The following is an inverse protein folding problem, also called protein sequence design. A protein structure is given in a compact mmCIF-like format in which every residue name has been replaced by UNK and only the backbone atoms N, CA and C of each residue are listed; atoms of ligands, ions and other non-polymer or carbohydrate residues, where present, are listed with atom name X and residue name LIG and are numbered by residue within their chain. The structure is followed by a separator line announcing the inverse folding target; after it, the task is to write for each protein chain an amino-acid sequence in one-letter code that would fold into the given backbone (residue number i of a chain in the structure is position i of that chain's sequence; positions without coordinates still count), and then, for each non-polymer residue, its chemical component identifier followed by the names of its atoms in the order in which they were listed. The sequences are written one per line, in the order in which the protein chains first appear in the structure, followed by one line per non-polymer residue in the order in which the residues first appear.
data_IF_494953793630
#
_entry.id   IF_494953793630
#
_cell.length_a   1.000
_cell.length_b   1.000
_cell.length_c   1.000
_cell.angle_alpha   90.00
_cell.angle_beta   90.00
_cell.angle_gamma   90.00
#
_symmetry.space_group_name_H-M   'P 1'
#
loop_
_entity.id
_entity.type
_entity.pdbx_description
1 polymer ?
#
# COMPACT_ATOMS: atom_id res chain seq x y z
N UNK A 1 -14.56 14.94 23.51
CA UNK A 1 -13.31 14.33 23.72
C UNK A 1 -12.23 15.38 23.16
N UNK A 2 -10.67 15.05 23.72
CA UNK A 2 -10.11 16.72 23.74
C UNK A 2 -9.30 15.42 22.40
N UNK A 3 -8.07 16.00 21.73
CA UNK A 3 -7.54 15.52 20.54
C UNK A 3 -6.20 14.50 20.90
N UNK A 4 -6.00 15.35 22.50
CA UNK A 4 -4.98 14.56 23.38
C UNK A 4 -5.89 13.21 23.81
N UNK A 5 -6.78 12.79 24.18
CA UNK A 5 -7.19 11.86 24.74
C UNK A 5 -7.27 10.83 23.33
N UNK A 6 -7.36 11.44 22.65
CA UNK A 6 -7.25 10.20 21.23
C UNK A 6 -6.11 9.72 21.30
N UNK A 7 -5.22 10.62 21.12
CA UNK A 7 -3.40 10.56 20.85
C UNK A 7 -2.92 9.27 22.20
N UNK A 8 -3.38 9.95 23.57
CA UNK A 8 -3.02 8.85 24.60
C UNK A 8 -4.17 7.42 24.38
N UNK A 9 -4.91 7.52 24.17
CA UNK A 9 -5.33 6.15 23.61
C UNK A 9 -4.50 5.13 22.71
N UNK A 10 -4.68 5.93 21.56
CA UNK A 10 -3.45 5.16 21.07
C UNK A 10 -2.28 4.82 21.10
N UNK A 11 -1.60 5.67 22.15
CA UNK A 11 -0.44 5.88 22.54
C UNK A 11 0.02 4.46 23.25
N UNK A 12 -1.31 4.38 24.38
CA UNK A 12 -1.36 3.37 25.42
C UNK A 12 -1.48 2.05 24.72
N UNK A 13 -2.68 1.60 23.97
CA UNK A 13 -2.99 0.65 22.90
C UNK A 13 -1.65 0.14 22.20
N UNK A 14 -1.19 0.95 21.66
CA UNK A 14 0.39 0.67 20.67
C UNK A 14 1.48 -0.15 21.59
N UNK A 15 1.08 0.48 22.47
CA UNK A 15 2.38 -0.25 23.63
C UNK A 15 2.77 -2.03 23.39
N UNK A 16 1.25 -2.62 23.06
CA UNK A 16 1.17 -4.11 23.33
C UNK A 16 0.88 -4.71 21.59
N UNK A 17 1.52 -3.92 20.65
CA UNK A 17 1.41 -3.79 19.24
C UNK A 17 2.93 -3.73 18.31
N UNK A 18 3.29 -4.15 17.32
CA UNK A 18 4.64 -3.94 16.59
C UNK A 18 4.68 -2.45 16.20
N UNK A 19 3.80 -1.52 16.05
CA UNK A 19 4.15 -0.04 16.05
C UNK A 19 4.13 0.85 17.38
N UNK A 20 3.67 0.13 18.73
CA UNK A 20 4.39 0.51 19.72
C UNK A 20 5.99 0.81 19.80
N UNK A 21 6.60 -0.35 18.73
CA UNK A 21 8.58 -0.40 19.14
C UNK A 21 9.09 0.62 17.52
N UNK A 22 7.83 1.62 17.28
CA UNK A 22 8.27 2.38 16.17
C UNK A 22 9.67 3.01 16.61
N UNK A 23 9.39 4.14 17.94
CA UNK A 23 10.97 4.62 18.60
C UNK A 23 12.50 3.50 18.60
N UNK A 24 11.94 2.43 18.88
CA UNK A 24 12.80 1.77 19.02
C UNK A 24 13.78 1.32 17.43
N UNK A 25 12.66 0.92 16.75
CA UNK A 25 12.82 0.63 15.34
C UNK A 25 13.27 2.01 14.65
N UNK A 26 13.09 2.83 15.30
CA UNK A 26 13.81 4.35 14.89
C UNK A 26 15.54 4.08 15.08
N UNK A 27 15.51 4.10 16.11
CA UNK A 27 16.66 4.20 16.97
C UNK A 27 17.54 3.01 15.80
N UNK A 28 17.28 2.17 15.77
CA UNK A 28 18.08 1.38 15.10
C UNK A 28 18.55 1.04 13.24
N UNK A 29 17.49 2.37 13.08
CA UNK A 29 17.28 2.63 11.30
C UNK A 29 18.49 3.79 11.67
N UNK A 30 17.88 4.50 12.33
CA UNK A 30 19.03 6.34 12.35
C UNK A 30 20.03 6.33 13.09
N UNK A 31 20.28 4.87 13.72
CA UNK A 31 21.64 4.91 14.91
C UNK A 31 21.70 5.88 15.70
N UNK A 32 20.36 5.92 16.74
CA UNK A 32 20.20 7.27 17.74
C UNK A 32 21.18 6.76 18.72
N UNK A 33 21.99 7.30 19.71
CA UNK A 33 22.43 6.99 20.99
C UNK A 33 21.50 6.36 21.81
N UNK A 34 20.57 7.07 22.05
CA UNK A 34 19.30 7.19 22.94
C UNK A 34 17.84 6.94 22.13
N UNK A 35 17.06 6.01 23.21
CA UNK A 35 15.47 5.98 22.73
C UNK A 35 14.88 7.26 23.18
N UNK A 36 14.35 8.23 22.20
CA UNK A 36 13.91 9.38 22.50
C UNK A 36 12.83 9.18 22.93
N UNK A 37 11.66 8.32 23.11
CA UNK A 37 10.75 8.34 23.90
C UNK A 37 9.96 6.59 24.02
N UNK A 38 8.99 6.27 24.90
CA UNK A 38 8.49 4.72 24.19
C UNK A 38 7.15 5.13 24.10
N UNK A 39 6.64 6.80 23.67
CA UNK A 39 5.58 6.27 23.42
C UNK A 39 5.69 7.21 21.47
N UNK A 40 4.80 6.82 20.54
CA UNK A 40 4.79 6.84 19.16
C UNK A 40 4.64 8.69 19.11
N UNK A 41 3.42 8.74 19.38
CA UNK A 41 3.11 10.47 20.06
C UNK A 41 4.31 11.17 20.87
N UNK A 42 3.89 12.24 20.94
CA UNK A 42 4.30 12.93 22.29
C UNK A 42 3.84 14.57 22.28
N UNK A 43 3.65 15.33 23.35
CA UNK A 43 3.28 16.50 23.28
C UNK A 43 3.98 17.47 22.25
N UNK A 44 4.97 17.52 22.01
CA UNK A 44 6.25 18.07 21.07
C UNK A 44 5.39 17.84 19.76
N UNK A 45 5.02 17.06 19.62
CA UNK A 45 4.30 16.59 17.95
C UNK A 45 2.86 16.32 17.95
N UNK A 46 2.40 16.90 19.13
CA UNK A 46 1.04 17.02 18.95
C UNK A 46 0.04 18.10 19.07
N UNK A 47 -0.21 18.71 18.00
CA UNK A 47 -0.87 19.98 18.23
C UNK A 47 -2.58 19.21 18.58
N UNK A 48 -3.67 20.85 18.44
CA UNK A 48 -5.00 21.16 18.51
C UNK A 48 -5.74 20.24 17.37
N UNK A 49 -5.27 19.80 16.57
CA UNK A 49 -6.18 18.49 15.65
C UNK A 49 -5.82 17.64 14.59
N UNK A 50 -3.63 17.54 15.07
CA UNK A 50 -3.19 16.70 14.79
C UNK A 50 -2.12 16.17 15.16
N UNK A 51 -1.44 14.78 15.29
CA UNK A 51 -0.32 14.82 15.64
C UNK A 51 0.74 13.79 14.41
N UNK A 52 1.61 14.07 14.74
CA UNK A 52 3.33 13.11 13.65
C UNK A 52 3.60 12.16 14.55
N UNK A 53 4.57 10.86 14.74
CA UNK A 53 5.53 10.37 15.12
C UNK A 53 6.58 11.19 15.84
N UNK A 54 7.04 11.32 17.00
CA UNK A 54 8.23 12.05 17.34
C UNK A 54 9.71 11.95 16.17
N UNK A 55 9.80 12.42 15.84
CA UNK A 55 10.74 13.09 14.54
C UNK A 55 10.56 12.55 13.63
N UNK A 56 9.50 12.92 13.52
CA UNK A 56 9.22 12.49 11.97
C UNK A 56 9.00 13.66 10.55
N UNK A 57 10.00 14.47 11.28
CA UNK A 57 9.40 15.78 10.15
C UNK A 57 10.27 15.51 8.80
N UNK A 58 11.82 14.77 9.08
CA UNK A 58 12.40 14.59 7.74
C UNK A 58 11.87 13.08 7.12
N UNK A 59 10.80 12.13 7.57
CA UNK A 59 10.63 11.23 7.50
C UNK A 59 9.39 10.76 7.11
N UNK A 60 8.79 9.72 6.25
CA UNK A 60 7.36 9.10 6.20
C UNK A 60 6.67 9.32 7.62
N UNK A 61 5.90 10.15 7.64
CA UNK A 61 5.22 10.17 9.12
C UNK A 61 3.94 9.10 9.00
N UNK A 62 4.14 8.25 10.13
CA UNK A 62 2.62 7.88 11.03
C UNK A 62 2.53 8.93 11.44
N UNK A 63 0.74 9.44 11.31
CA UNK A 63 0.00 10.56 10.98
C UNK A 63 -1.25 9.80 11.14
N UNK A 64 -1.79 10.87 12.85
CA UNK A 64 -3.33 10.79 13.04
C UNK A 64 -4.17 12.58 12.79
N UNK A 65 -5.07 12.91 12.34
CA UNK A 65 -5.54 14.28 12.96
C UNK A 65 -6.99 14.30 12.36
N UNK A 66 -7.41 15.58 13.12
CA UNK A 66 -9.23 15.86 12.40
C UNK A 66 -9.23 16.32 10.81
N UNK A 67 -10.06 15.79 10.08
CA UNK A 67 -10.16 16.33 9.21
C UNK A 67 -11.91 16.94 8.37
N UNK A 68 -11.79 17.78 7.20
CA UNK A 68 -13.27 17.80 7.31
C UNK A 68 -13.36 17.30 6.09
N UNK A 69 -14.37 15.89 5.34
CA UNK A 69 -14.81 15.69 4.36
C UNK A 69 -16.26 16.25 4.21
N UNK A 70 -16.47 16.83 3.14
CA UNK A 70 -18.15 17.31 2.99
C UNK A 70 -18.70 17.45 3.85
N UNK A 71 -17.95 18.28 4.66
CA UNK A 71 -18.61 19.22 6.34
C UNK A 71 -18.46 18.45 7.13
N UNK A 72 -18.76 17.20 6.90
CA UNK A 72 -18.33 16.06 8.49
C UNK A 72 -16.76 16.16 8.83
N UNK A 73 -16.74 16.24 9.95
CA UNK A 73 -15.80 16.07 11.01
C UNK A 73 -15.11 14.56 10.68
N UNK A 74 -14.02 14.02 9.96
CA UNK A 74 -13.77 12.57 10.26
C UNK A 74 -12.10 12.52 10.88
N UNK A 75 -12.16 11.63 11.32
CA UNK A 75 -10.84 10.91 12.11
C UNK A 75 -9.83 10.36 10.71
N UNK A 76 -8.98 10.82 10.43
CA UNK A 76 -7.57 10.27 10.10
C UNK A 76 -6.86 9.95 10.19
N UNK A 77 -6.15 8.08 9.88
CA UNK A 77 -4.81 7.92 10.47
C UNK A 77 -4.57 6.84 9.27
N UNK A 78 -2.98 6.97 8.71
CA UNK A 78 -2.16 6.78 8.75
C UNK A 78 -0.98 7.08 8.54
N UNK A 79 0.05 7.53 7.18
CA UNK A 79 1.14 7.45 7.03
C UNK A 79 0.77 9.07 5.87
N UNK A 80 2.26 10.01 5.87
CA UNK A 80 1.94 10.94 5.19
C UNK A 80 3.42 11.62 5.15
N UNK A 81 3.63 12.38 4.16
CA UNK A 81 4.57 13.05 3.69
C UNK A 81 3.91 14.57 3.79
N UNK A 82 4.62 15.30 4.80
CA UNK A 82 4.36 16.64 5.23
C UNK A 82 5.97 17.57 4.51
N UNK A 83 5.43 17.99 3.50
CA UNK A 83 5.97 18.94 2.96
C UNK A 83 6.48 20.48 2.90
N UNK A 84 6.00 20.66 4.70
CA UNK A 84 5.85 21.89 4.79
C UNK A 84 7.23 22.32 5.50
N UNK A 85 7.81 23.42 4.64
CA UNK A 85 9.41 24.11 5.19
C UNK A 85 9.44 24.71 6.85
N UNK A 86 10.34 24.30 7.32
CA UNK A 86 10.31 24.80 8.78
C UNK A 86 12.11 24.69 9.49
N UNK A 87 11.96 24.36 10.12
CA UNK A 87 13.39 24.70 11.29
C UNK A 87 13.97 23.21 11.38
N UNK A 88 13.01 22.69 11.19
CA UNK A 88 13.69 20.80 11.18
C UNK A 88 13.37 20.45 9.82
N UNK A 89 12.94 20.75 8.77
CA UNK A 89 12.92 20.21 7.34
C UNK A 89 13.33 21.80 6.45
N UNK A 90 14.31 22.45 6.55
CA UNK A 90 14.59 23.68 5.53
C UNK A 90 14.76 23.24 4.09
N UNK A 91 14.70 22.38 3.56
CA UNK A 91 14.55 21.68 2.18
C UNK A 91 13.54 20.45 2.29
N UNK A 92 12.67 20.67 1.50
CA UNK A 92 11.85 19.39 0.81
C UNK A 92 12.13 18.47 0.03
N UNK A 93 13.38 18.67 -0.16
CA UNK A 93 14.43 17.95 -1.10
C UNK A 93 14.54 16.73 -0.53
N UNK A 94 14.97 16.71 0.63
CA UNK A 94 15.51 15.85 1.74
C UNK A 94 14.24 14.59 1.47
N UNK A 95 13.13 14.71 1.28
CA UNK A 95 11.81 13.45 1.24
C UNK A 95 11.89 13.05 -0.48
N UNK A 96 12.69 13.67 -1.19
CA UNK A 96 12.26 13.35 -2.50
C UNK A 96 12.74 11.63 -2.35
N UNK A 97 14.24 11.48 -1.91
CA UNK A 97 14.37 9.96 -2.32
C UNK A 97 13.55 9.13 -1.28
N UNK A 98 13.03 9.70 -0.06
CA UNK A 98 11.90 8.48 0.73
C UNK A 98 10.60 8.71 -0.30
N UNK A 99 10.01 9.70 -1.03
CA UNK A 99 8.59 9.13 -1.76
C UNK A 99 9.36 8.32 -2.81
N UNK A 100 10.32 8.61 -3.58
CA UNK A 100 10.44 7.66 -5.06
C UNK A 100 10.55 6.10 -4.10
N UNK A 101 10.97 5.62 -2.97
CA UNK A 101 11.35 4.64 -2.15
C UNK A 101 9.59 4.03 -1.81
N UNK A 102 8.93 5.12 -1.82
CA UNK A 102 7.74 4.91 -0.98
C UNK A 102 6.88 4.44 -2.64
N UNK A 103 6.95 4.73 -3.50
CA UNK A 103 6.82 4.54 -4.98
C UNK A 103 6.97 3.01 -5.16
N UNK A 104 8.49 3.00 -5.27
CA UNK A 104 9.28 1.87 -5.87
C UNK A 104 8.70 0.91 -4.83
N UNK A 105 8.24 1.01 -3.54
CA UNK A 105 7.51 0.01 -2.46
C UNK A 105 5.97 -0.29 -3.46
N UNK A 106 5.13 0.51 -3.42
CA UNK A 106 4.06 0.67 -4.00
C UNK A 106 3.91 -0.29 -5.08
N UNK A 107 4.39 -0.14 -5.99
CA UNK A 107 4.85 -1.08 -7.43
C UNK A 107 4.80 -2.03 -7.10
N UNK A 108 5.27 -2.87 -6.27
CA UNK A 108 5.08 -4.43 -5.85
C UNK A 108 4.34 -4.49 -4.93
N UNK A 109 3.27 -3.75 -4.08
CA UNK A 109 2.41 -4.14 -2.88
C UNK A 109 1.54 -3.23 -2.74
N UNK A 110 0.94 -2.69 -4.35
CA UNK A 110 -0.46 -1.96 -4.21
C UNK A 110 -1.38 -2.62 -3.86
N UNK A 111 -1.48 -3.99 -4.05
CA UNK A 111 -2.71 -4.58 -3.52
C UNK A 111 -3.14 -4.48 -1.35
N UNK A 112 -2.29 -4.76 -1.25
CA UNK A 112 -1.86 -4.72 0.04
C UNK A 112 -2.32 -3.48 1.13
N UNK A 113 -2.53 -2.09 0.32
CA UNK A 113 -3.15 -1.12 0.52
C UNK A 113 -4.65 -0.66 -0.41
N UNK A 114 -4.98 -1.25 -0.90
CA UNK A 114 -6.43 -0.74 -2.26
C UNK A 114 -7.61 -0.74 -1.13
N UNK A 115 -7.93 -1.02 -0.09
CA UNK A 115 -8.41 -0.25 0.75
C UNK A 115 -8.17 0.65 1.68
N UNK A 116 -7.38 1.25 1.68
CA UNK A 116 -6.76 2.54 2.12
C UNK A 116 -7.25 3.90 1.42
N UNK A 117 -7.53 4.97 1.28
CA UNK A 117 -7.19 6.06 0.31
C UNK A 117 -6.17 7.06 0.16
N UNK A 118 -5.83 7.53 -0.49
CA UNK A 118 -4.66 8.48 -0.43
C UNK A 118 -5.11 10.32 -0.91
N UNK A 119 -5.33 11.21 -0.69
CA UNK A 119 -5.12 12.12 -1.17
C UNK A 119 -3.89 13.56 -0.72
N UNK A 120 -4.01 14.34 -1.20
CA UNK A 120 -3.30 15.56 -0.35
C UNK A 120 -3.79 16.61 -0.65
N UNK A 121 -3.09 17.87 0.13
CA UNK A 121 -3.31 18.97 0.39
C UNK A 121 -2.10 20.00 -0.28
N UNK A 122 -2.90 21.02 -1.13
CA UNK A 122 -1.28 21.88 -1.96
C UNK A 122 -2.25 23.06 -1.59
N UNK A 123 -1.71 23.78 -0.81
CA UNK A 123 -1.38 25.62 0.07
C UNK A 123 -2.94 25.28 1.15
N UNK A 124 -2.94 23.85 1.43
CA UNK A 124 -4.24 24.17 2.71
C UNK A 124 -5.49 23.30 1.14
N UNK A 125 -5.67 23.51 0.06
CA UNK A 125 -6.68 23.38 -0.41
C UNK A 125 -6.57 21.51 -0.72
N UNK A 126 -7.34 20.58 -0.18
CA UNK A 126 -7.36 19.16 -0.37
C UNK A 126 -7.70 18.79 -2.31
N UNK A 127 -7.08 18.08 -2.23
CA UNK A 127 -7.45 16.89 -3.32
C UNK A 127 -8.72 16.30 -3.19
N UNK A 128 -8.94 16.00 -4.14
CA UNK A 128 -10.39 14.63 -4.19
C UNK A 128 -9.13 13.52 -3.92
N UNK A 129 -10.01 12.82 -2.90
CA UNK A 129 -9.70 11.23 -2.84
C UNK A 129 -9.06 10.21 -3.77
N UNK A 130 -8.38 9.79 -3.95
CA UNK A 130 -7.95 8.17 -5.07
C UNK A 130 -7.67 7.23 -4.51
N UNK A 131 -7.52 6.27 -4.98
CA UNK A 131 -6.90 4.94 -4.84
C UNK A 131 -4.72 4.98 -4.76
N UNK A 132 -5.14 4.10 -3.68
CA UNK A 132 -3.62 4.45 -3.68
C UNK A 132 -2.37 4.18 -4.81
N UNK A 133 -1.22 5.13 -5.22
CA UNK A 133 -0.83 5.44 -6.73
C UNK A 133 0.41 5.50 -6.44
N UNK A 134 1.36 6.14 -7.13
CA UNK A 134 2.27 6.54 -7.41
C UNK A 134 2.28 8.20 -7.63
N UNK A 135 3.14 8.60 -6.04
CA UNK A 135 3.14 10.42 -5.91
C UNK A 135 3.79 10.70 -7.33
N UNK A 136 3.80 11.72 -8.24
CA UNK A 136 3.93 12.37 -9.08
C UNK A 136 4.92 12.89 -8.65
N UNK A 137 6.29 13.55 -9.06
CA UNK A 137 7.63 14.39 -8.85
C UNK A 137 6.35 15.98 -9.00
N UNK A 138 5.44 16.08 -9.50
CA UNK A 138 5.34 17.36 -9.24
C UNK A 138 4.47 17.68 -8.05
N UNK A 139 4.04 16.80 -7.04
CA UNK A 139 4.02 16.87 -6.19
C UNK A 139 4.89 17.50 -4.71
N UNK A 140 5.96 16.82 -5.62
CA UNK A 140 7.15 17.44 -4.38
C UNK A 140 7.64 18.97 -4.64
N UNK A 141 6.90 19.60 -4.03
CA UNK A 141 7.09 21.08 -3.36
C UNK A 141 6.99 21.47 -2.31
N UNK A 142 7.63 22.73 -2.00
CA UNK A 142 6.95 23.05 -0.63
C UNK A 142 5.37 23.01 -0.91
N UNK A 143 5.11 23.17 0.75
CA UNK A 143 3.57 23.35 1.18
C UNK A 143 2.65 22.47 0.24
N UNK A 144 3.01 20.84 0.64
CA UNK A 144 2.17 19.73 -0.18
C UNK A 144 2.10 18.90 1.16
N UNK A 145 1.36 18.43 1.61
CA UNK A 145 1.00 16.96 2.17
C UNK A 145 0.26 16.48 2.02
N UNK A 146 0.97 15.04 2.09
CA UNK A 146 0.54 13.89 1.05
C UNK A 146 0.24 12.58 1.67
N UNK A 147 -0.75 12.16 2.15
CA UNK A 147 -1.63 11.02 2.71
C UNK A 147 -1.99 9.96 2.65
N UNK A 148 -1.27 8.83 3.08
CA UNK A 148 -2.14 7.26 2.77
C UNK A 148 -2.64 6.71 4.07
N UNK A 149 -3.94 6.77 4.12
CA UNK A 149 -4.70 5.74 5.30
C UNK A 149 -6.18 6.02 5.06
N UNK A 150 -6.54 5.47 6.21
CA UNK A 150 -7.98 5.36 6.57
C UNK A 150 -8.78 7.04 6.71
N UNK A 151 -10.17 6.76 7.40
CA UNK A 151 -11.18 7.69 7.61
C UNK A 151 -12.22 7.19 9.01
N UNK A 152 -12.17 8.11 9.67
CA UNK A 152 -13.31 7.52 10.59
C UNK A 152 -14.57 8.29 11.08
N UNK A 153 -15.82 8.10 11.21
CA UNK A 153 -16.20 9.28 12.52
C UNK A 153 -15.62 9.56 12.95
N UNK A 154 -15.74 11.02 13.98
CA UNK A 154 -14.72 11.67 14.69
C UNK A 154 -15.52 10.91 15.93
N UNK A 155 -16.62 11.12 16.35
CA UNK A 155 -17.38 10.44 17.16
C UNK A 155 -17.38 8.99 17.51
N UNK A 156 -17.18 8.00 16.38
CA UNK A 156 -16.75 6.55 16.74
C UNK A 156 -15.66 5.98 16.05
N UNK A 157 -14.32 6.62 16.69
CA UNK A 157 -13.36 5.94 16.27
C UNK A 157 -13.05 4.65 17.05
N UNK A 158 -12.68 3.66 15.96
CA UNK A 158 -12.36 2.04 16.77
C UNK A 158 -10.59 2.31 16.00
N UNK A 159 -10.10 2.05 17.44
CA UNK A 159 -8.71 2.40 17.97
C UNK A 159 -8.08 0.93 17.12
N UNK A 160 -8.62 -0.28 17.06
CA UNK A 160 -7.87 -1.21 16.64
C UNK A 160 -7.65 -1.51 15.49
N UNK A 161 -8.59 -1.01 14.74
CA UNK A 161 -8.89 -0.34 13.10
C UNK A 161 -7.42 0.30 12.93
N UNK A 162 -7.18 1.88 13.58
CA UNK A 162 -5.90 2.20 13.58
C UNK A 162 -4.81 1.96 13.68
N UNK A 163 -4.46 1.04 14.72
CA UNK A 163 -3.54 0.13 15.11
C UNK A 163 -2.75 -0.91 14.46
N UNK A 164 -4.20 -1.55 13.39
CA UNK A 164 -4.19 -3.07 12.43
C UNK A 164 -3.71 -1.81 11.23
N UNK A 165 -4.00 -0.70 10.69
CA UNK A 165 -3.34 -0.36 9.53
C UNK A 165 -1.75 0.54 10.24
N UNK A 166 -1.59 0.74 10.97
CA UNK A 166 -0.17 1.18 11.65
C UNK A 166 0.37 0.37 11.74
N UNK A 167 0.14 -1.18 11.61
CA UNK A 167 0.84 -2.53 11.48
C UNK A 167 1.61 -2.80 10.82
N UNK A 168 0.03 -2.19 9.51
CA UNK A 168 0.22 -2.88 8.12
C UNK A 168 1.14 -1.98 7.50
N UNK A 169 1.05 -1.11 8.07
CA UNK A 169 2.04 0.46 6.91
C UNK A 169 3.49 0.35 7.41
N UNK A 170 3.75 -0.50 8.74
CA UNK A 170 5.03 -0.46 9.17
C UNK A 170 6.30 -0.97 8.36
N UNK A 171 6.09 -2.20 7.64
CA UNK A 171 6.71 -2.77 6.45
C UNK A 171 7.40 -1.85 5.45
N UNK A 172 6.41 -0.74 5.51
CA UNK A 172 6.29 0.30 4.37
C UNK A 172 7.39 1.79 4.56
N UNK A 173 7.18 2.10 6.18
CA UNK A 173 7.73 2.66 6.85
C UNK A 173 9.31 2.23 6.99
N UNK A 174 9.74 0.87 7.37
CA UNK A 174 11.08 0.21 7.69
C UNK A 174 11.64 -0.08 6.35
N UNK A 175 10.86 0.05 4.73
CA UNK A 175 11.69 -0.17 3.64
C UNK A 175 12.07 1.40 3.07
N UNK A 176 11.17 2.33 3.84
CA UNK A 176 11.93 3.64 3.30
C UNK A 176 13.04 4.48 4.05
N UNK A 177 12.65 3.96 5.80
CA UNK A 177 14.10 4.71 6.33
C UNK A 177 15.05 3.78 6.42
N UNK A 178 15.06 2.34 5.95
CA UNK A 178 16.22 1.84 6.38
C UNK A 178 16.94 1.81 5.60
N UNK A 179 17.08 2.47 4.39
CA UNK A 179 17.99 2.34 3.42
C UNK A 179 18.82 3.70 3.76
N UNK A 180 20.09 3.67 3.62
CA UNK A 180 21.03 4.35 3.61
C UNK A 180 21.10 5.35 2.84
N UNK A 181 20.74 6.48 2.41
CA UNK A 181 21.15 7.77 1.51
C UNK A 181 21.80 7.36 1.10
N UNK A 182 21.65 6.83 -0.54
CA UNK A 182 22.88 7.44 -1.53
C UNK A 182 23.06 8.94 -1.83
N UNK A 183 24.04 9.33 -1.06
CA UNK A 183 23.90 10.91 -1.31
C UNK A 183 23.87 11.19 -2.82
N UNK A 184 22.89 12.13 -3.22
CA UNK A 184 22.63 12.73 -4.54
C UNK A 184 24.00 12.71 -4.95
N UNK A 185 24.18 11.59 -5.89
CA UNK A 185 24.96 11.68 -6.81
C UNK A 185 24.53 11.61 -8.34
N UNK A 186 24.23 12.98 -8.91
CA UNK A 186 24.25 13.47 -10.57
C UNK A 186 25.28 12.41 -11.11
N UNK A 187 25.34 11.35 -11.44
CA UNK A 187 25.54 10.52 -12.11
C UNK A 187 25.23 10.54 -13.96
N UNK A 188 26.63 10.86 -14.55
CA UNK A 188 26.70 11.11 -16.18
C UNK A 188 26.64 9.86 -16.82
N UNK A 189 26.30 9.99 -17.96
CA UNK A 189 25.59 8.80 -18.76
C UNK A 189 26.72 7.68 -18.82
N UNK A 190 28.26 7.74 -18.57
CA UNK A 190 28.99 7.31 -18.81
C UNK A 190 29.48 6.38 -17.26
N UNK A 191 29.02 6.60 -16.45
CA UNK A 191 28.86 6.17 -15.41
C UNK A 191 28.03 4.65 -14.74
N UNK A 192 26.53 4.82 -15.71
CA UNK A 192 25.64 4.02 -16.13
C UNK A 192 25.81 2.84 -16.94
N UNK A 193 26.81 3.19 -18.01
CA UNK A 193 27.42 2.18 -18.47
C UNK A 193 28.54 0.93 -17.98
N UNK A 194 28.64 1.11 -16.96
CA UNK A 194 29.69 0.61 -16.06
C UNK A 194 29.07 -0.58 -15.11
N UNK A 195 27.77 -0.02 -14.53
CA UNK A 195 26.88 -0.27 -13.52
C UNK A 195 26.24 -1.44 -14.63
N UNK A 196 25.89 -1.58 -15.57
CA UNK A 196 25.05 -3.29 -16.35
C UNK A 196 25.77 -4.56 -16.14
N UNK A 197 27.16 -4.33 -15.70
CA UNK A 197 27.73 -5.57 -15.75
C UNK A 197 27.89 -6.15 -14.14
N UNK A 198 27.35 -5.56 -13.44
CA UNK A 198 27.39 -5.80 -11.77
C UNK A 198 26.02 -6.68 -10.91
N UNK A 199 25.08 -7.29 -11.71
CA UNK A 199 24.17 -8.15 -11.12
C UNK A 199 24.30 -8.71 -9.89
N UNK A 200 23.71 -8.42 -8.58
CA UNK A 200 23.97 -9.30 -7.44
C UNK A 200 23.85 -10.49 -7.97
N UNK A 201 24.18 -11.16 -7.26
CA UNK A 201 23.54 -12.62 -6.78
C UNK A 201 21.91 -12.86 -6.40
N UNK A 202 21.18 -13.27 -7.36
CA UNK A 202 19.59 -13.31 -7.27
C UNK A 202 19.64 -14.97 -6.97
N UNK A 203 18.60 -15.40 -6.07
CA UNK A 203 18.23 -16.69 -5.40
C UNK A 203 18.06 -16.97 -4.02
N UNK A 204 18.52 -15.76 -3.46
CA UNK A 204 18.24 -15.91 -1.77
C UNK A 204 16.68 -16.75 -1.60
N UNK A 205 16.25 -17.67 -0.96
CA UNK A 205 15.15 -18.42 -0.49
C UNK A 205 15.06 -17.07 0.86
N UNK A 206 13.82 -16.56 0.39
CA UNK A 206 12.71 -16.19 1.40
C UNK A 206 11.43 -16.71 1.63
N UNK A 207 11.50 -17.17 3.29
CA UNK A 207 9.98 -17.84 4.12
C UNK A 207 9.34 -16.82 4.30
N UNK A 208 8.10 -16.91 4.20
CA UNK A 208 6.53 -16.18 4.09
C UNK A 208 5.29 -16.52 4.64
N UNK A 209 5.04 -16.63 5.30
CA UNK A 209 4.28 -17.30 6.45
C UNK A 209 2.88 -16.16 5.65
N UNK A 210 1.34 -17.11 4.71
CA UNK A 210 0.56 -16.35 3.94
C UNK A 210 -0.71 -17.09 4.78
N UNK A 211 -1.29 -16.03 5.07
CA UNK A 211 -2.34 -16.89 5.67
C UNK A 211 -3.89 -17.09 4.01
N UNK A 212 -3.74 -18.43 3.88
CA UNK A 212 -4.54 -19.23 2.67
C UNK A 212 -6.03 -19.03 3.21
N UNK A 213 -6.73 -18.48 2.22
CA UNK A 213 -8.70 -18.92 2.44
C UNK A 213 -8.84 -20.12 1.72
N UNK A 214 -8.92 -20.99 2.05
CA UNK A 214 -8.66 -22.64 1.85
C UNK A 214 -9.65 -22.56 0.05
N UNK A 215 -9.62 -23.23 -0.44
CA UNK A 215 -9.71 -22.85 -2.06
C UNK A 215 -9.86 -24.58 -2.56
N UNK A 216 -11.30 -25.47 -2.89
CA UNK A 216 -11.26 -26.08 -3.56
C UNK A 216 -10.70 -26.88 -5.13
N UNK A 217 -9.53 -27.54 -4.66
CA UNK A 217 -8.84 -27.46 -6.13
C UNK A 217 -9.78 -28.08 -7.08
N UNK A 218 -10.70 -29.17 -6.89
CA UNK A 218 -11.98 -29.41 -7.70
C UNK A 218 -12.59 -28.90 -8.45
N UNK A 219 -12.66 -27.55 -8.14
CA UNK A 219 -13.00 -26.26 -9.00
C UNK A 219 -12.42 -25.83 -10.01
N UNK A 220 -11.03 -25.90 -9.58
CA UNK A 220 -10.37 -25.47 -11.18
C UNK A 220 -10.00 -26.58 -12.19
N UNK A 221 -10.20 -28.20 -12.00
CA UNK A 221 -10.46 -28.90 -12.32
C UNK A 221 -11.71 -29.12 -13.24
N UNK A 222 -12.79 -29.10 -12.89
CA UNK A 222 -13.87 -28.92 -13.07
C UNK A 222 -13.90 -27.86 -14.02
N UNK A 223 -13.51 -26.59 -13.62
CA UNK A 223 -13.80 -25.55 -14.72
C UNK A 223 -12.85 -25.85 -15.84
N UNK A 224 -11.59 -26.79 -16.02
CA UNK A 224 -10.81 -26.62 -17.36
C UNK A 224 -11.65 -28.04 -17.97
N UNK A 225 -12.29 -28.89 -17.47
CA UNK A 225 -12.99 -29.97 -18.21
C UNK A 225 -13.94 -29.19 -18.67
N UNK A 226 -15.22 -28.00 -17.89
CA UNK A 226 -16.37 -27.98 -18.70
C UNK A 226 -15.76 -26.80 -19.75
N UNK A 227 -14.83 -25.87 -19.49
CA UNK A 227 -14.52 -24.78 -20.57
C UNK A 227 -12.99 -24.83 -20.96
N UNK A 228 -12.76 -26.24 -21.09
CA UNK A 228 -11.26 -26.43 -21.59
C UNK A 228 -10.13 -25.04 -21.31
N UNK A 229 -9.26 -24.57 -22.37
CA UNK A 229 -7.83 -24.02 -21.79
C UNK A 229 -7.84 -22.91 -22.19
N UNK A 230 -8.44 -22.65 -23.30
CA UNK A 230 -8.62 -21.30 -23.81
C UNK A 230 -8.71 -20.17 -23.36
N UNK A 231 -8.26 -18.96 -23.46
CA UNK A 231 -8.64 -17.87 -21.91
C UNK A 231 -10.19 -17.23 -22.94
N UNK A 232 -10.89 -17.38 -22.03
CA UNK A 232 -12.27 -16.67 -22.97
C UNK A 232 -12.45 -15.33 -22.56
N UNK A 233 -11.62 -14.81 -22.69
CA UNK A 233 -11.43 -12.89 -22.55
C UNK A 233 -10.90 -12.70 -23.91
N UNK A 234 -9.65 -13.37 -24.11
CA UNK A 234 -9.05 -13.07 -25.65
C UNK A 234 -8.98 -14.03 -26.36
N UNK A 235 -9.33 -15.51 -26.17
CA UNK A 235 -8.89 -16.47 -26.98
C UNK A 235 -7.91 -17.19 -26.80
N UNK A 236 -6.66 -16.65 -26.53
CA UNK A 236 -5.31 -17.61 -25.59
C UNK A 236 -5.62 -18.58 -25.55
N UNK A 237 -5.14 -19.54 -26.91
CA UNK A 237 -4.51 -21.03 -25.97
C UNK A 237 -3.08 -20.83 -26.09
N UNK A 238 -3.03 -21.61 -24.41
CA UNK A 238 -1.44 -21.78 -24.17
C UNK A 238 -0.58 -22.94 -25.20
N UNK A 239 -1.01 -23.73 -25.40
CA UNK A 239 -0.72 -25.08 -25.46
C UNK A 239 -0.40 -24.53 -27.23
N UNK A 240 -1.90 -24.14 -27.69
CA UNK A 240 -1.29 -24.06 -29.37
C UNK A 240 -0.18 -22.75 -29.54
N UNK A 241 -0.34 -21.81 -28.36
CA UNK A 241 0.61 -20.27 -28.45
C UNK A 241 2.15 -21.03 -28.44
N UNK A 242 2.41 -21.66 -27.20
CA UNK A 242 3.59 -21.89 -26.55
C UNK A 242 3.77 -23.48 -26.92
N UNK A 243 3.06 -24.19 -26.91
CA UNK A 243 3.22 -25.85 -27.22
C UNK A 243 2.90 -26.35 -25.61
N UNK A 244 3.00 -28.02 -25.54
CA UNK A 244 2.06 -28.45 -24.67
C UNK A 244 2.47 -28.36 -23.27
N UNK A 245 3.81 -28.05 -23.10
CA UNK A 245 4.58 -27.39 -21.92
C UNK A 245 3.36 -26.78 -21.35
N UNK A 246 3.11 -25.73 -21.81
CA UNK A 246 2.38 -24.48 -21.34
C UNK A 246 0.90 -24.53 -21.28
N UNK A 247 0.02 -25.86 -21.11
CA UNK A 247 -1.09 -26.34 -21.64
C UNK A 247 -1.57 -26.19 -20.16
N UNK A 248 -1.62 -25.76 -19.30
CA UNK A 248 -1.57 -25.52 -17.64
C UNK A 248 -1.68 -24.02 -17.22
N UNK A 249 -0.97 -23.19 -18.30
CA UNK A 249 -0.92 -22.26 -18.06
C UNK A 249 -2.06 -20.96 -18.24
N UNK A 250 -3.10 -21.38 -17.45
CA UNK A 250 -4.32 -20.49 -17.22
C UNK A 250 -4.51 -20.88 -16.08
N UNK A 251 -5.69 -19.75 -15.27
CA UNK A 251 -5.84 -19.37 -14.61
C UNK A 251 -7.64 -19.42 -14.34
N UNK A 252 -8.00 -19.60 -12.95
CA UNK A 252 -9.53 -19.79 -12.41
C UNK A 252 -9.63 -18.36 -11.75
N UNK A 253 -10.46 -17.31 -12.61
CA UNK A 253 -10.94 -16.35 -12.30
C UNK A 253 -12.25 -16.31 -11.66
N UNK A 254 -12.71 -16.11 -10.29
CA UNK A 254 -13.84 -16.07 -9.66
C UNK A 254 -14.68 -14.79 -10.00
N UNK A 255 -15.60 -14.68 -10.33
CA UNK A 255 -16.49 -13.78 -10.86
C UNK A 255 -17.31 -13.06 -9.58
N UNK A 256 -17.48 -13.75 -8.55
CA UNK A 256 -18.00 -13.34 -7.36
C UNK A 256 -16.29 -13.52 -5.82
N UNK A 257 -15.47 -12.01 -5.72
CA UNK A 257 -14.56 -12.24 -5.47
C UNK A 257 -15.24 -12.76 -3.61
N UNK A 258 -14.46 -13.79 -3.69
CA UNK A 258 -13.98 -14.55 -2.19
C UNK A 258 -14.01 -13.63 -0.71
N UNK A 259 -12.66 -12.66 -1.40
CA UNK A 259 -12.09 -11.95 -0.24
C UNK A 259 -13.52 -11.02 0.40
N UNK A 260 -14.74 -10.32 -0.21
CA UNK A 260 -15.79 -9.74 -0.12
C UNK A 260 -16.36 -10.09 0.91
N UNK A 261 -16.31 -11.00 1.69
CA UNK A 261 -17.77 -11.71 1.91
C UNK A 261 -18.09 -12.12 3.65
N UNK A 262 -18.57 -11.50 4.13
CA UNK A 262 -18.75 -11.58 5.89
C UNK A 262 -18.84 -12.91 5.92
N UNK A 263 -17.88 -13.96 6.41
CA UNK A 263 -17.99 -15.16 7.66
C UNK A 263 -18.68 -16.26 7.17
N UNK A 264 -19.37 -16.21 6.07
CA UNK A 264 -20.27 -17.53 5.44
C UNK A 264 -19.81 -18.09 4.24
N UNK A 265 -19.17 -19.29 4.18
CA UNK A 265 -18.86 -20.25 2.84
C UNK A 265 -19.56 -20.12 2.38
N UNK A 266 -20.26 -19.54 0.70
CA UNK A 266 -20.87 -19.75 -0.10
C UNK A 266 -20.13 -20.85 -0.62
N UNK A 267 -20.70 -21.82 -1.51
CA UNK A 267 -20.17 -22.60 -2.20
C UNK A 267 -20.06 -22.22 -3.63
N UNK A 268 -18.69 -22.37 -4.78
CA UNK A 268 -18.33 -22.10 -5.82
C UNK A 268 -18.93 -22.63 -6.71
N UNK A 269 -19.79 -22.23 -7.60
CA UNK A 269 -20.00 -22.92 -8.85
C UNK A 269 -19.25 -22.67 -9.58
N UNK A 270 -19.54 -24.01 -11.33
CA UNK A 270 -18.96 -23.53 -12.23
C UNK A 270 -19.22 -22.14 -13.13
N UNK A 271 -20.57 -21.74 -12.73
CA UNK A 271 -20.90 -20.23 -13.07
C UNK A 271 -20.16 -19.15 -12.75
N UNK A 272 -19.49 -19.10 -11.36
CA UNK A 272 -18.94 -18.17 -10.89
C UNK A 272 -18.02 -18.19 -11.07
N UNK A 273 -16.87 -18.87 -12.31
CA UNK A 273 -15.98 -18.68 -12.53
C UNK A 273 -15.65 -18.90 -13.89
N UNK A 274 -14.19 -18.05 -14.73
CA UNK A 274 -14.18 -18.39 -15.96
C UNK A 274 -12.85 -19.01 -16.12
N UNK A 275 -11.91 -19.49 -16.98
CA UNK A 275 -10.97 -19.53 -17.47
C UNK A 275 -10.22 -18.65 -18.19
N UNK A 276 -9.13 -17.85 -17.61
CA UNK A 276 -8.20 -16.71 -18.38
C UNK A 276 -6.79 -16.98 -18.30
N UNK A 277 -6.41 -16.28 -19.02
CA UNK A 277 -4.83 -16.11 -19.17
C UNK A 277 -4.29 -15.11 -18.19
N UNK A 278 -2.94 -15.41 -17.78
CA UNK A 278 -2.09 -14.66 -16.60
C UNK A 278 -2.27 -13.64 -16.74
N UNK A 279 -2.35 -12.92 -18.58
CA UNK A 279 -2.32 -11.30 -18.85
C UNK A 279 -3.69 -10.35 -18.20
N UNK A 280 -4.74 -11.67 -18.99
CA UNK A 280 -6.21 -11.37 -19.12
C UNK A 280 -6.87 -11.24 -17.38
N UNK A 281 -6.08 -12.27 -16.33
CA UNK A 281 -6.26 -12.36 -15.10
C UNK A 281 -6.39 -11.45 -14.58
N UNK A 282 -4.87 -10.89 -14.84
CA UNK A 282 -3.92 -9.82 -14.39
C UNK A 282 -5.03 -8.06 -14.68
N UNK A 283 -5.41 -8.13 -15.61
CA UNK A 283 -6.03 -7.22 -16.72
C UNK A 283 -7.06 -7.13 -15.68
N UNK A 284 -8.22 -8.27 -15.66
CA UNK A 284 -9.86 -8.41 -15.11
C UNK A 284 -9.71 -7.58 -13.58
N UNK A 285 -8.59 -8.11 -12.79
CA UNK A 285 -8.45 -6.99 -11.52
C UNK A 285 -7.92 -6.00 -11.31
N UNK A 286 -7.66 -5.45 -12.62
CA UNK A 286 -7.46 -3.99 -12.84
C UNK A 286 -8.48 -3.09 -13.42
N UNK A 287 -9.55 -3.88 -13.89
CA UNK A 287 -10.52 -3.34 -14.36
C UNK A 287 -11.91 -2.72 -13.09
N UNK A 288 -12.17 -2.23 -13.42
CA UNK A 288 -13.56 -1.62 -12.32
C UNK A 288 -14.46 -2.45 -11.67
N UNK A 289 -14.99 -3.26 -12.65
CA UNK A 289 -15.32 -4.63 -11.77
C UNK A 289 -14.94 -5.81 -12.53
N UNK A 290 -13.89 -6.99 -11.29
CA UNK A 290 -13.50 -8.02 -11.89
C UNK A 290 -14.81 -9.18 -12.52
N UNK A 291 -15.84 -8.87 -12.20
CA UNK A 291 -17.18 -10.16 -12.11
C UNK A 291 -17.77 -9.76 -14.03
N UNK A 292 -17.52 -8.14 -14.17
CA UNK A 292 -17.62 -7.73 -15.50
C UNK A 292 -17.41 -8.24 -17.15
N UNK A 293 -16.64 -9.55 -16.99
CA UNK A 293 -15.05 -9.79 -17.73
C UNK A 293 -16.13 -9.85 -19.08
N UNK A 294 -17.39 -10.15 -19.24
CA UNK A 294 -17.71 -9.68 -20.55
C UNK A 294 -18.05 -8.08 -21.49
N UNK A 295 -18.15 -7.42 -20.76
CA UNK A 295 -18.11 -6.04 -20.49
C UNK A 295 -16.41 -5.46 -21.31
N UNK A 296 -15.95 -6.13 -20.51
CA UNK A 296 -14.28 -5.49 -20.19
C UNK A 296 -13.58 -6.43 -21.89
N UNK A 297 -14.30 -7.71 -22.01
CA UNK A 297 -14.02 -8.21 -23.69
C UNK A 297 -14.84 -7.09 -24.77
N UNK A 298 -15.99 -6.58 -24.32
CA UNK A 298 -16.37 -6.02 -25.62
C UNK A 298 -15.14 -4.86 -25.30
N UNK A 299 -15.25 -4.07 -24.79
CA UNK A 299 -14.34 -2.61 -24.34
C UNK A 299 -13.23 -2.90 -24.81
N UNK A 300 -12.21 -3.92 -24.89
CA UNK A 300 -11.28 -4.24 -25.31
C UNK A 300 -11.31 -4.83 -26.67
N UNK A 301 -12.33 -4.89 -27.52
CA UNK A 301 -12.59 -5.57 -28.69
C UNK A 301 -12.35 -6.92 -28.94
N UNK A 302 -12.14 -7.26 -28.25
CA UNK A 302 -11.81 -8.97 -28.14
C UNK A 302 -12.94 -9.78 -28.32
#
# INVERSE_FOLDING_TARGET
MGFESIVHEINRRALSRPIGRLQELRKQIKGLSRLPSRHMFSSLTTFDDYAFHLGGRTELQFNIGRDRVDRVRKFRHGVAFSLEPGQTLPDVEVLRPKIERFNEFLKQNLQDFSDLWMWHYEGGEPSRKYRPKLISSDLIKPHVFIFLGGLQPLDQIDYEVVLDDFDRLLPLYQFIESSKPKGLLTKTPTQLAKEIELFKEEGRQMEQSLSRRERDPRVRDAALVKYGRACMVCGLDPAVKYGDFAQDCVEVHHLDPLGARSGQGKQTTLDDVIVVCPTCHRALHRYSDPSAWKRFKKECGL
#
